data_IF_457100367446
#
_entry.id   IF_457100367446
#
_cell.length_a   1.000
_cell.length_b   1.000
_cell.length_c   1.000
_cell.angle_alpha   90.00
_cell.angle_beta   90.00
_cell.angle_gamma   90.00
#
_symmetry.space_group_name_H-M   'P 1'
#
loop_
_entity.id
_entity.type
_entity.pdbx_description
1 polymer ?
#
# COMPACT_ATOMS: atom_id res chain seq x y z
N UNK A 1 -12.19 37.74 -5.01
CA UNK A 1 -11.10 37.05 -4.91
C UNK A 1 -10.48 36.92 -6.80
N UNK A 2 -9.64 37.85 -7.26
CA UNK A 2 -9.66 37.69 -8.31
C UNK A 2 -8.33 36.54 -8.94
N UNK A 3 -8.66 35.53 -8.97
CA UNK A 3 -7.14 34.39 -9.21
C UNK A 3 -6.57 34.52 -10.60
N UNK A 4 -5.04 34.66 -10.63
CA UNK A 4 -4.23 34.36 -11.25
C UNK A 4 -4.17 33.74 -12.54
N UNK A 5 -4.50 34.43 -13.71
CA UNK A 5 -5.10 33.50 -15.37
C UNK A 5 -3.61 32.01 -15.16
N UNK A 6 -4.56 31.01 -15.12
CA UNK A 6 -2.98 29.77 -15.01
C UNK A 6 -3.12 29.59 -13.12
N UNK A 7 -4.19 29.52 -12.33
CA UNK A 7 -4.05 29.34 -10.87
C UNK A 7 -4.97 28.53 -10.74
N UNK A 8 -4.68 27.48 -10.11
CA UNK A 8 -6.15 26.04 -9.51
C UNK A 8 -5.76 26.26 -8.02
N UNK A 9 -7.06 26.42 -7.83
CA UNK A 9 -7.67 26.01 -6.46
C UNK A 9 -7.77 25.07 -6.05
N UNK A 10 -7.28 24.35 -5.35
CA UNK A 10 -7.24 23.35 -4.45
C UNK A 10 -8.38 23.36 -3.50
N UNK A 11 -9.69 22.12 -3.41
CA UNK A 11 -10.67 22.17 -2.36
C UNK A 11 -10.18 21.07 -1.68
N UNK A 12 -10.31 21.16 -0.25
CA UNK A 12 -10.24 20.01 0.78
C UNK A 12 -11.03 19.23 0.78
N UNK A 13 -12.13 19.25 0.22
CA UNK A 13 -13.17 18.17 0.18
C UNK A 13 -13.26 17.13 -0.67
N UNK A 14 -12.39 18.05 -2.03
CA UNK A 14 -12.67 16.65 -3.07
C UNK A 14 -10.82 16.38 -3.34
N UNK A 15 -9.66 17.76 -3.23
CA UNK A 15 -8.43 17.52 -3.98
C UNK A 15 -7.68 16.92 -3.37
N UNK A 16 -7.77 17.13 -1.89
CA UNK A 16 -7.03 17.00 -0.76
C UNK A 16 -7.05 15.25 -0.92
N UNK A 17 -7.78 14.62 -0.61
CA UNK A 17 -8.57 13.23 -0.45
C UNK A 17 -7.76 12.07 -1.73
N UNK A 18 -8.08 12.91 -2.71
CA UNK A 18 -7.16 12.67 -4.62
C UNK A 18 -5.61 12.66 -4.53
N UNK A 19 -5.31 13.98 -3.71
CA UNK A 19 -4.18 13.64 -3.70
C UNK A 19 -3.23 13.03 -2.67
N UNK A 20 -3.59 13.06 -1.22
CA UNK A 20 -3.32 12.30 -0.67
C UNK A 20 -3.74 10.15 -1.06
N UNK A 21 -4.20 9.81 -1.68
CA UNK A 21 -4.86 9.05 -2.19
C UNK A 21 -3.21 8.37 -3.25
N UNK A 22 -3.42 8.98 -4.16
CA UNK A 22 -1.94 9.13 -4.85
C UNK A 22 -1.07 9.12 -4.13
N UNK A 23 -0.55 9.79 -3.34
CA UNK A 23 0.76 9.82 -2.54
C UNK A 23 0.92 8.46 -1.87
N UNK A 24 -0.24 8.30 -1.10
CA UNK A 24 -0.21 6.87 -0.05
C UNK A 24 -0.43 5.66 -0.94
N UNK A 25 -0.69 5.45 -2.54
CA UNK A 25 -0.40 4.32 -2.84
C UNK A 25 0.61 4.18 -3.85
N UNK A 26 1.25 5.26 -3.99
CA UNK A 26 2.84 5.64 -4.40
C UNK A 26 2.69 5.85 -6.30
N UNK A 27 1.94 4.67 -6.58
CA UNK A 27 1.66 4.31 -7.89
C UNK A 27 0.06 4.21 -8.33
N UNK A 28 -1.18 4.12 -9.04
CA UNK A 28 -2.21 3.89 -8.86
C UNK A 28 -2.95 4.19 -10.43
N UNK A 29 -4.19 3.20 -10.79
CA UNK A 29 -4.36 3.06 -12.25
C UNK A 29 -5.99 3.65 -11.78
N UNK A 30 -6.07 4.48 -13.26
CA UNK A 30 -7.55 5.13 -13.01
C UNK A 30 -8.22 4.36 -12.49
N UNK A 31 -8.89 3.42 -12.27
CA UNK A 31 -9.92 2.98 -11.94
C UNK A 31 -9.98 2.46 -10.69
N UNK A 32 -8.70 2.06 -9.88
CA UNK A 32 -8.49 1.92 -8.91
C UNK A 32 -8.71 3.34 -8.04
N UNK A 33 -8.38 4.21 -8.36
CA UNK A 33 -8.54 5.64 -7.78
C UNK A 33 -9.64 6.18 -7.65
N UNK A 34 -10.39 5.66 -8.42
CA UNK A 34 -11.72 5.77 -9.01
C UNK A 34 -12.49 5.43 -7.70
N UNK A 35 -12.04 4.11 -7.78
CA UNK A 35 -13.04 2.94 -6.44
C UNK A 35 -12.53 3.44 -5.44
N UNK A 36 -11.19 3.87 -4.96
CA UNK A 36 -10.55 4.27 -3.24
C UNK A 36 -12.35 5.82 -3.21
N UNK A 37 -11.77 6.91 -4.19
CA UNK A 37 -12.80 7.69 -4.10
C UNK A 37 -14.40 7.67 -3.85
N UNK A 38 -14.40 6.87 -4.12
CA UNK A 38 -15.99 6.12 -4.34
C UNK A 38 -16.54 5.53 -2.74
N UNK A 39 -15.55 4.25 -2.75
CA UNK A 39 -15.36 3.84 -1.17
C UNK A 39 -15.60 4.85 0.07
N UNK A 40 -14.69 5.72 -0.35
CA UNK A 40 -14.00 6.67 0.86
C UNK A 40 -15.27 7.90 0.75
N UNK A 41 -16.40 7.98 -0.49
CA UNK A 41 -17.50 8.57 -0.26
C UNK A 41 -17.08 10.04 -0.78
N UNK A 42 -15.61 10.41 -1.49
CA UNK A 42 -14.92 11.85 -1.59
C UNK A 42 -15.36 12.07 -2.92
N UNK A 43 -15.96 10.68 -4.34
CA UNK A 43 -16.45 11.02 -5.26
C UNK A 43 -17.49 9.71 -5.83
N UNK A 44 -18.67 10.46 -6.68
CA UNK A 44 -19.32 9.17 -7.24
C UNK A 44 -19.46 9.40 -8.28
N UNK A 45 -19.40 10.43 -9.00
CA UNK A 45 -19.59 10.82 -10.11
C UNK A 45 -18.54 10.81 -11.20
N UNK A 46 -18.17 9.88 -11.98
CA UNK A 46 -17.23 9.15 -12.46
C UNK A 46 -17.09 10.52 -13.65
N UNK A 47 -17.63 11.01 -14.33
CA UNK A 47 -17.35 12.95 -15.29
C UNK A 47 -16.96 13.91 -14.43
N UNK A 48 -17.22 13.60 -13.16
CA UNK A 48 -16.61 14.65 -12.23
C UNK A 48 -15.37 14.45 -11.84
N UNK A 49 -15.15 12.97 -11.26
CA UNK A 49 -13.70 12.59 -11.09
C UNK A 49 -12.73 13.12 -12.52
N UNK A 50 -13.21 12.22 -13.67
CA UNK A 50 -12.46 12.20 -14.73
C UNK A 50 -11.52 13.56 -14.87
N UNK A 51 -13.17 14.62 -15.03
CA UNK A 51 -12.71 16.30 -14.72
C UNK A 51 -11.58 16.51 -13.94
N UNK A 52 -11.49 16.16 -12.67
CA UNK A 52 -10.65 16.98 -11.86
C UNK A 52 -9.45 16.10 -12.08
N UNK A 53 -9.37 14.49 -12.10
CA UNK A 53 -8.14 13.97 -12.02
C UNK A 53 -7.05 14.84 -13.56
N UNK A 54 -8.18 15.34 -14.31
CA UNK A 54 -7.06 15.84 -15.65
C UNK A 54 -6.81 17.11 -15.47
N UNK A 55 -7.57 17.76 -14.29
CA UNK A 55 -6.96 19.19 -14.15
C UNK A 55 -5.65 19.00 -13.01
N UNK A 56 -6.06 18.25 -12.18
CA UNK A 56 -4.76 18.12 -11.61
C UNK A 56 -3.48 17.89 -12.18
N UNK A 57 -3.61 16.47 -13.38
CA UNK A 57 -2.61 16.41 -13.91
C UNK A 57 -2.20 17.60 -14.87
N UNK A 58 -3.16 18.38 -15.52
CA UNK A 58 -2.53 19.18 -16.13
C UNK A 58 -1.76 20.39 -15.56
N UNK A 59 -2.28 20.42 -14.06
CA UNK A 59 -1.64 21.48 -13.41
C UNK A 59 -0.41 21.13 -12.64
N UNK A 60 -0.07 19.98 -13.28
CA UNK A 60 1.40 19.78 -12.64
C UNK A 60 1.34 18.73 -10.82
N UNK A 61 0.16 18.14 -10.86
CA UNK A 61 0.12 17.85 -9.59
C UNK A 61 0.21 16.21 -9.10
N UNK A 62 -0.41 15.75 -10.45
CA UNK A 62 0.00 14.42 -10.75
C UNK A 62 0.95 13.81 -11.96
N UNK A 63 1.68 13.00 -11.95
CA UNK A 63 2.62 12.50 -13.10
C UNK A 63 1.59 11.18 -13.65
N UNK A 64 1.32 11.36 -15.20
CA UNK A 64 0.84 10.48 -15.72
C UNK A 64 1.94 9.55 -16.48
N UNK A 65 1.55 8.17 -16.23
CA UNK A 65 2.19 7.07 -16.55
C UNK A 65 1.62 6.52 -17.60
N UNK A 66 1.87 6.05 -18.82
CA UNK A 66 1.69 4.90 -19.78
C UNK A 66 2.65 4.12 -19.99
N UNK A 67 2.01 2.92 -18.93
CA UNK A 67 2.70 1.58 -19.30
C UNK A 67 2.11 -0.01 -19.49
N UNK A 68 2.45 -0.17 -21.07
CA UNK A 68 2.32 -1.19 -21.71
C UNK A 68 1.71 -2.41 -20.63
N UNK A 69 1.95 -2.44 -19.82
CA UNK A 69 1.83 -3.98 -18.41
C UNK A 69 0.51 -3.14 -17.80
N UNK A 70 -0.39 -2.12 -17.62
CA UNK A 70 -1.13 -1.28 -17.09
C UNK A 70 -2.25 -2.09 -17.63
N UNK A 71 -2.35 -2.39 -18.90
CA UNK A 71 -3.09 -2.56 -20.18
C UNK A 71 -3.22 -1.20 -20.56
N UNK A 72 -4.71 -0.90 -21.17
CA UNK A 72 -4.85 0.47 -21.48
C UNK A 72 -4.94 1.65 -20.62
N UNK A 73 -5.39 1.46 -19.21
CA UNK A 73 -5.13 2.03 -18.56
C UNK A 73 -4.23 2.95 -17.95
N UNK A 74 -4.46 4.33 -17.60
CA UNK A 74 -3.55 5.27 -17.12
C UNK A 74 -3.30 4.73 -15.87
N UNK A 75 -1.46 4.96 -15.53
CA UNK A 75 -1.42 5.16 -14.47
C UNK A 75 -0.68 6.46 -13.75
N UNK A 76 -0.95 6.84 -12.34
CA UNK A 76 -0.61 8.10 -11.59
C UNK A 76 0.08 7.60 -10.32
N UNK A 77 1.20 9.00 -10.29
CA UNK A 77 1.90 8.94 -9.29
C UNK A 77 1.94 10.79 -8.53
N UNK A 78 1.94 10.76 -7.48
CA UNK A 78 2.04 11.97 -7.02
C UNK A 78 3.27 12.91 -8.17
N UNK A 79 3.24 14.06 -8.17
CA UNK A 79 4.33 14.96 -8.12
C UNK A 79 5.29 15.17 -7.33
N UNK A 80 6.71 15.99 -7.28
CA UNK A 80 7.07 16.56 -6.47
C UNK A 80 6.23 18.22 -6.05
N UNK A 81 5.74 18.82 -6.81
CA UNK A 81 4.98 19.98 -6.72
C UNK A 81 3.32 19.17 -5.59
N UNK A 82 2.88 18.15 -6.24
CA UNK A 82 1.96 17.70 -5.24
C UNK A 82 2.12 17.07 -4.31
N UNK A 83 3.34 16.55 -3.69
CA UNK A 83 4.02 16.45 -2.55
C UNK A 83 4.21 17.53 -1.75
N UNK A 84 4.56 18.62 -2.35
CA UNK A 84 5.05 20.10 -1.40
C UNK A 84 3.68 20.13 -1.05
N UNK A 85 2.96 20.41 -1.69
CA UNK A 85 1.40 21.04 -1.16
C UNK A 85 1.19 20.09 -0.10
N UNK A 86 0.88 18.75 0.28
CA UNK A 86 0.83 17.76 1.29
C UNK A 86 1.82 18.12 1.96
N UNK A 87 2.56 18.58 2.23
CA UNK A 87 3.75 18.52 3.13
C UNK A 87 3.40 20.19 3.85
N UNK A 88 3.14 21.08 3.62
CA UNK A 88 2.45 21.85 4.28
C UNK A 88 1.04 22.24 4.92
N UNK A 89 0.57 20.58 4.56
CA UNK A 89 -0.85 20.41 5.44
C UNK A 89 -0.14 19.21 6.56
N UNK A 90 -1.25 18.86 7.76
CA UNK A 90 -0.23 18.01 9.08
C UNK A 90 -0.14 15.99 8.05
N UNK A 91 0.03 16.00 7.13
CA UNK A 91 0.74 15.17 6.18
C UNK A 91 2.11 14.78 6.72
N UNK A 92 2.54 14.46 7.32
CA UNK A 92 4.07 14.11 7.42
C UNK A 92 4.42 12.82 5.94
N UNK A 93 5.95 13.44 5.27
CA UNK A 93 5.78 12.68 4.17
C UNK A 93 7.34 12.54 3.73
N UNK A 94 7.94 11.55 4.14
CA UNK A 94 9.49 11.50 3.64
C UNK A 94 9.43 10.84 2.08
N UNK A 95 9.39 11.18 1.18
CA UNK A 95 9.87 11.09 -0.58
C UNK A 95 10.48 9.68 -0.54
N UNK A 96 9.48 8.68 -0.87
CA UNK A 96 9.94 7.09 -1.52
C UNK A 96 11.30 7.57 -2.39
N UNK A 97 12.31 6.68 -2.32
CA UNK A 97 13.19 6.39 -3.49
C UNK A 97 12.69 6.58 -4.86
N UNK A 98 13.02 7.60 -5.34
CA UNK A 98 12.85 7.25 -7.46
C UNK A 98 13.14 6.06 -7.83
N UNK A 99 12.72 5.20 -9.20
CA UNK A 99 13.00 4.29 -9.65
C UNK A 99 14.19 4.82 -10.37
N UNK A 100 15.20 4.21 -10.26
CA UNK A 100 16.58 4.49 -11.21
C UNK A 100 16.62 4.17 -12.42
N UNK A 101 16.01 3.44 -13.14
CA UNK A 101 15.70 2.40 -14.05
C UNK A 101 13.87 2.13 -14.53
N UNK A 102 13.98 2.25 -16.03
CA UNK A 102 12.58 1.44 -16.31
C UNK A 102 12.19 0.23 -15.95
N UNK A 103 13.36 -0.86 -15.86
CA UNK A 103 12.27 -2.31 -15.15
C UNK A 103 12.36 -1.89 -13.60
N UNK A 104 13.05 -1.53 -12.84
CA UNK A 104 12.60 -1.15 -11.44
C UNK A 104 11.44 -0.04 -11.52
N UNK A 105 11.05 1.06 -11.99
CA UNK A 105 9.73 1.29 -12.18
C UNK A 105 8.72 0.43 -12.46
N UNK A 106 8.86 -0.22 -13.65
CA UNK A 106 8.20 -1.15 -13.42
C UNK A 106 7.53 -1.93 -12.81
N UNK A 107 8.30 -2.65 -12.30
CA UNK A 107 8.23 -3.87 -10.67
C UNK A 107 7.40 -2.68 -9.55
N UNK A 108 8.07 -1.76 -9.64
CA UNK A 108 7.44 -0.93 -8.62
C UNK A 108 5.80 -0.48 -8.52
N UNK A 109 5.38 -0.15 -9.78
CA UNK A 109 4.48 -0.20 -10.50
C UNK A 109 3.48 -1.22 -10.18
N UNK A 110 3.68 -2.41 -10.66
CA UNK A 110 2.84 -3.82 -10.23
C UNK A 110 2.67 -4.40 -8.99
N UNK A 111 3.79 -4.03 -8.16
CA UNK A 111 3.78 -3.76 -6.86
C UNK A 111 2.70 -2.72 -6.25
N UNK A 112 3.06 -2.03 -6.25
CA UNK A 112 2.01 -1.03 -5.93
C UNK A 112 0.69 -0.94 -6.23
N UNK A 113 -0.21 -1.34 -7.68
CA UNK A 113 -1.29 -1.89 -8.22
C UNK A 113 -1.87 -2.97 -7.63
N UNK A 114 -0.80 -4.72 -7.13
CA UNK A 114 -1.42 -4.99 -6.15
C UNK A 114 -1.68 -4.81 -5.00
N UNK A 115 -0.97 -4.06 -4.18
CA UNK A 115 -1.40 -3.60 -2.86
C UNK A 115 -2.34 -2.77 -2.58
N UNK A 116 -2.52 -1.93 -3.73
CA UNK A 116 -3.88 -1.30 -3.40
C UNK A 116 -5.06 -1.87 -4.18
N UNK A 117 -4.99 -3.17 -4.74
CA UNK A 117 -5.82 -4.30 -4.91
C UNK A 117 -6.11 -5.04 -3.86
N UNK A 118 -5.21 -5.37 -2.73
CA UNK A 118 -5.03 -6.01 -1.26
C UNK A 118 -5.74 -5.07 -0.62
N UNK A 119 -5.63 -3.56 -0.79
CA UNK A 119 -6.41 -2.71 -0.01
C UNK A 119 -7.66 -2.42 -0.44
N UNK A 120 -8.21 -2.17 -1.41
CA UNK A 120 -9.63 -2.60 -2.10
C UNK A 120 -10.23 -3.46 -2.01
N UNK A 121 -9.59 -5.18 -1.74
CA UNK A 121 -10.53 -5.81 -1.70
C UNK A 121 -11.05 -5.51 -0.05
N UNK A 122 -10.75 -5.24 0.86
CA UNK A 122 -10.96 -5.18 2.31
C UNK A 122 -12.17 -3.98 2.10
N UNK A 123 -12.09 -2.72 1.89
CA UNK A 123 -12.53 -1.58 1.15
C UNK A 123 -14.24 -2.44 0.61
N UNK A 124 -13.73 -3.62 -0.81
CA UNK A 124 -15.36 -3.44 -1.26
C UNK A 124 -16.26 -4.61 -0.24
N UNK A 125 -15.64 -5.40 0.61
CA UNK A 125 -16.08 -6.01 1.85
C UNK A 125 -16.99 -5.07 2.87
N UNK A 126 -16.70 -4.26 2.90
CA UNK A 126 -17.22 -3.04 4.13
C UNK A 126 -16.49 -3.59 5.48
N UNK A 127 -15.00 -4.05 5.42
CA UNK A 127 -14.09 -4.14 6.39
C UNK A 127 -13.96 -3.00 6.95
N UNK A 128 -13.80 -2.37 8.17
CA UNK A 128 -13.41 -1.34 8.80
C UNK A 128 -11.33 -1.47 8.82
N UNK A 129 -11.05 -0.21 8.48
CA UNK A 129 -9.61 -0.50 8.07
C UNK A 129 -8.87 0.68 7.94
N UNK A 130 -7.95 0.47 9.18
CA UNK A 130 -6.82 1.46 8.95
C UNK A 130 -6.22 1.49 8.81
N UNK A 131 -5.17 1.89 7.79
CA UNK A 131 -4.43 1.33 6.70
C UNK A 131 -3.15 2.54 6.69
N UNK A 132 -2.05 2.18 7.16
CA UNK A 132 -1.00 3.40 7.28
C UNK A 132 -0.06 3.04 5.80
N UNK A 133 0.39 3.59 5.31
CA UNK A 133 1.18 3.52 3.72
C UNK A 133 2.75 3.14 4.06
N UNK A 134 3.29 2.50 3.30
CA UNK A 134 4.98 2.33 3.15
C UNK A 134 5.55 4.02 3.48
N UNK A 135 4.74 4.88 2.51
CA UNK A 135 5.69 6.41 2.91
C UNK A 135 5.27 6.65 4.21
N UNK A 136 4.27 6.58 4.72
CA UNK A 136 3.86 7.39 6.12
C UNK A 136 5.10 6.18 7.01
N UNK A 137 4.67 4.86 6.71
CA UNK A 137 5.47 4.69 7.75
C UNK A 137 7.03 4.57 7.73
N UNK A 138 7.61 4.98 6.83
CA UNK A 138 8.98 5.08 6.51
C UNK A 138 9.30 6.96 6.83
N UNK A 139 8.15 7.87 6.86
CA UNK A 139 8.05 9.02 7.50
C UNK A 139 7.96 8.94 8.82
N UNK A 140 7.54 8.03 9.63
CA UNK A 140 7.47 7.63 11.04
C UNK A 140 8.84 7.13 11.72
N UNK A 141 9.42 6.27 11.06
CA UNK A 141 11.11 5.66 11.12
C UNK A 141 11.95 6.78 11.30
N UNK A 142 11.81 7.37 10.20
CA UNK A 142 12.85 8.61 10.37
C UNK A 142 12.41 9.34 11.47
N UNK A 143 11.82 10.16 12.35
CA UNK A 143 11.19 11.04 12.48
C UNK A 143 10.77 11.03 13.86
N UNK A 144 10.07 9.84 14.42
CA UNK A 144 9.97 9.73 15.46
C UNK A 144 10.65 8.35 16.21
N UNK A 145 10.69 7.95 17.52
CA UNK A 145 11.44 7.24 17.75
C UNK A 145 10.50 5.90 18.12
N UNK A 146 9.52 6.14 17.98
CA UNK A 146 8.14 5.15 17.69
C UNK A 146 8.50 4.21 16.64
N UNK A 147 9.59 3.68 16.21
CA UNK A 147 10.14 3.24 15.14
C UNK A 147 9.43 1.54 14.92
N UNK A 148 8.95 1.01 13.24
CA UNK A 148 8.79 -0.15 13.08
C UNK A 148 10.36 -0.74 13.06
N UNK A 149 10.43 -1.92 13.20
CA UNK A 149 11.80 -3.01 12.66
C UNK A 149 12.11 -2.94 11.66
N UNK A 150 11.38 -2.59 10.30
CA UNK A 150 11.21 -2.29 8.77
C UNK A 150 10.75 -1.30 8.08
N UNK A 151 10.75 -1.04 7.34
CA UNK A 151 10.20 -0.52 6.36
C UNK A 151 9.03 -1.30 6.12
N UNK A 152 7.85 -1.44 6.01
CA UNK A 152 6.37 -2.61 5.43
C UNK A 152 5.53 -2.13 4.44
N UNK A 153 5.12 -2.73 3.98
CA UNK A 153 4.14 -1.88 2.29
C UNK A 153 3.15 -1.32 3.23
N UNK A 154 3.09 -2.09 4.26
CA UNK A 154 1.55 -1.40 4.69
C UNK A 154 1.67 -1.78 6.77
N UNK A 155 1.17 -0.99 7.26
CA UNK A 155 0.63 -1.87 8.59
C UNK A 155 -1.09 -1.50 8.60
N UNK A 156 -1.61 -2.77 8.53
CA UNK A 156 -3.50 -2.45 8.67
C UNK A 156 -3.61 -3.01 9.84
N UNK A 157 -4.72 -2.23 10.92
CA UNK A 157 -6.07 -2.31 11.38
C UNK A 157 -7.16 -2.85 11.06
N UNK A 158 -7.30 -4.04 11.50
CA UNK A 158 -9.18 -3.98 10.77
C UNK A 158 -9.99 -5.39 11.74
N UNK A 159 -10.85 -4.48 11.65
CA UNK A 159 -12.14 -5.34 12.49
C UNK A 159 -12.49 -6.72 12.37
N UNK A 160 -11.55 -7.42 13.40
CA UNK A 160 -12.50 -8.89 13.09
C UNK A 160 -13.11 -9.28 14.25
N UNK A 161 -14.20 -9.60 13.99
CA UNK A 161 -15.34 -9.88 15.35
C UNK A 161 -16.01 -8.74 15.81
N UNK A 162 -15.25 -8.93 17.18
CA UNK A 162 -15.67 -8.04 18.57
C UNK A 162 -14.42 -7.21 18.56
N UNK A 163 -13.24 -7.50 18.08
CA UNK A 163 -11.42 -6.92 18.34
C UNK A 163 -11.28 -6.71 16.74
N UNK A 164 -10.05 -5.22 17.17
CA UNK A 164 -9.39 -4.83 15.98
C UNK A 164 -8.15 -5.77 16.45
N UNK A 165 -7.53 -6.24 14.99
CA UNK A 165 -6.57 -6.86 14.75
C UNK A 165 -5.42 -5.71 13.95
N UNK A 166 -4.29 -5.67 14.63
CA UNK A 166 -3.05 -4.78 13.98
C UNK A 166 -1.89 -5.91 13.39
N UNK A 167 -1.42 -5.38 12.35
CA UNK A 167 -0.55 -6.11 11.67
C UNK A 167 0.24 -5.84 10.83
N UNK A 168 1.58 -6.14 10.47
CA UNK A 168 2.66 -5.36 9.10
C UNK A 168 2.03 -6.02 8.30
N UNK A 169 1.94 -5.44 6.41
CA UNK A 169 1.68 -6.63 5.60
C UNK A 169 2.89 -6.24 4.61
N UNK A 170 3.28 -7.58 3.97
CA UNK A 170 4.05 -7.51 3.00
C UNK A 170 3.68 -8.40 1.86
N UNK A 171 3.86 -7.54 0.89
CA UNK A 171 3.62 -8.60 -0.65
C UNK A 171 4.88 -8.74 -2.00
N UNK A 172 5.23 -9.92 -1.32
CA UNK A 172 6.67 -10.09 -2.21
C UNK A 172 6.09 -10.52 -3.62
N UNK A 173 6.65 -9.85 -4.83
CA UNK A 173 6.07 -9.98 -6.15
C UNK A 173 6.91 -10.63 -6.81
N UNK A 174 8.89 -10.38 -6.42
CA UNK A 174 9.95 -11.13 -7.14
C UNK A 174 10.72 -11.48 -5.85
N UNK A 175 11.53 -12.70 -5.76
CA UNK A 175 12.57 -13.01 -4.67
C UNK A 175 13.58 -12.12 -4.00
N UNK A 176 13.90 -11.57 -3.30
CA UNK A 176 15.08 -11.32 -2.72
C UNK A 176 16.12 -11.79 -2.75
N UNK A 177 17.19 -11.46 -2.35
CA UNK A 177 18.65 -12.28 -2.08
C UNK A 177 18.24 -12.44 -1.05
N UNK A 178 19.02 -13.84 -0.46
CA UNK A 178 19.26 -14.35 0.61
C UNK A 178 19.44 -13.58 1.64
N UNK A 179 20.51 -12.83 1.80
CA UNK A 179 21.12 -12.36 2.59
C UNK A 179 20.09 -10.88 2.71
N UNK A 180 19.44 -10.55 2.34
CA UNK A 180 18.11 -9.41 2.71
C UNK A 180 17.07 -9.99 3.33
N UNK A 181 16.72 -11.70 3.00
CA UNK A 181 15.69 -11.92 4.30
C UNK A 181 16.89 -12.39 5.50
N UNK A 182 17.94 -12.92 5.49
CA UNK A 182 18.73 -12.56 6.92
C UNK A 182 17.98 -11.41 7.48
N UNK A 183 18.95 -10.57 6.89
CA UNK A 183 18.84 -9.25 7.36
C UNK A 183 17.18 -8.74 7.65
N UNK A 184 16.15 -9.60 6.82
CA UNK A 184 14.92 -9.16 7.80
C UNK A 184 14.72 -10.22 8.92
N UNK A 185 15.10 -10.99 8.63
CA UNK A 185 15.00 -11.99 9.95
C UNK A 185 15.57 -11.86 11.10
N UNK A 186 17.01 -10.94 11.00
CA UNK A 186 17.45 -10.37 12.39
C UNK A 186 16.74 -8.74 12.52
N UNK A 187 15.78 -8.36 11.96
CA UNK A 187 14.96 -7.37 12.08
C UNK A 187 13.71 -7.26 13.10
N UNK A 188 13.25 -8.60 12.36
CA UNK A 188 11.80 -8.75 12.82
C UNK A 188 11.97 -9.65 14.26
N UNK A 189 13.03 -10.06 14.58
CA UNK A 189 13.66 -10.71 15.69
C UNK A 189 13.40 -9.06 17.08
N UNK A 190 13.39 -8.00 16.67
CA UNK A 190 13.50 -7.16 17.81
C UNK A 190 12.17 -6.13 17.25
N UNK A 191 11.05 -6.69 16.56
CA UNK A 191 9.86 -5.61 16.19
C UNK A 191 8.99 -6.10 17.33
N UNK A 192 8.45 -5.02 17.84
CA UNK A 192 7.61 -4.58 19.10
C UNK A 192 6.49 -3.98 18.52
N UNK A 193 6.04 -2.81 17.82
CA UNK A 193 5.39 -1.87 16.93
C UNK A 193 4.01 -2.44 16.63
N UNK A 194 4.55 -3.96 15.86
CA UNK A 194 3.68 -4.84 15.58
C UNK A 194 3.28 -5.94 16.42
N UNK A 195 2.23 -7.21 16.51
CA UNK A 195 2.11 -8.52 16.75
C UNK A 195 2.53 -9.46 16.04
N UNK A 196 2.07 -9.43 14.62
CA UNK A 196 2.46 -9.88 13.72
C UNK A 196 2.56 -9.29 12.25
N UNK A 197 3.03 -10.16 11.85
CA UNK A 197 3.47 -9.88 9.65
C UNK A 197 2.50 -11.13 8.92
N UNK A 198 1.67 -10.40 7.96
CA UNK A 198 1.15 -11.10 6.88
C UNK A 198 2.07 -10.90 5.88
N UNK A 199 2.59 -11.92 5.16
CA UNK A 199 3.63 -12.65 4.00
C UNK A 199 2.39 -12.91 2.79
N UNK A 200 2.09 -11.82 2.10
CA UNK A 200 1.76 -11.84 0.70
C UNK A 200 2.24 -12.56 -0.63
N UNK A 201 2.70 -13.28 -1.43
CA UNK A 201 3.07 -13.65 -2.47
C UNK A 201 1.79 -14.02 -3.93
N UNK A 202 2.11 -13.88 -4.82
CA UNK A 202 1.48 -14.00 -6.41
C UNK A 202 1.61 -15.57 -6.26
N UNK A 203 2.85 -16.32 -5.99
CA UNK A 203 2.26 -17.68 -6.11
C UNK A 203 3.28 -18.61 -4.95
N UNK A 204 3.08 -19.70 -4.68
CA UNK A 204 4.14 -20.32 -3.92
C UNK A 204 5.49 -20.88 -4.22
N UNK A 205 6.17 -20.58 -5.04
CA UNK A 205 7.58 -20.69 -5.35
C UNK A 205 7.97 -19.50 -4.54
N UNK A 206 7.58 -18.11 -4.77
CA UNK A 206 7.92 -16.98 -4.32
C UNK A 206 7.50 -17.06 -2.76
N UNK A 207 6.68 -17.86 -2.30
CA UNK A 207 6.08 -17.32 -1.01
C UNK A 207 6.92 -18.72 0.17
N UNK A 208 7.04 -19.86 -0.96
CA UNK A 208 7.75 -20.99 0.02
C UNK A 208 9.34 -20.39 0.17
N UNK A 209 9.94 -19.73 -0.75
CA UNK A 209 11.23 -19.14 -0.88
C UNK A 209 11.49 -18.46 0.42
N UNK A 210 10.50 -17.36 0.64
CA UNK A 210 10.49 -16.09 1.53
C UNK A 210 10.29 -17.27 3.11
N UNK A 211 9.71 -17.97 2.84
CA UNK A 211 9.16 -18.48 4.06
C UNK A 211 10.14 -19.51 4.78
N UNK A 212 11.02 -20.34 3.86
CA UNK A 212 12.63 -20.81 4.22
C UNK A 212 13.41 -20.24 4.94
N UNK A 213 12.84 -18.00 5.06
CA UNK A 213 14.33 -18.03 5.46
C UNK A 213 13.25 -17.51 6.72
N UNK A 214 11.86 -17.12 6.89
CA UNK A 214 11.68 -16.51 7.77
C UNK A 214 10.89 -16.87 9.05
N UNK A 215 10.38 -17.97 8.50
CA UNK A 215 9.61 -19.52 9.46
C UNK A 215 10.43 -19.41 10.67
N UNK A 216 11.90 -19.48 11.18
CA UNK A 216 12.71 -19.49 11.99
C UNK A 216 12.56 -18.35 12.75
N UNK A 217 12.31 -17.35 12.68
CA UNK A 217 12.35 -15.99 13.47
C UNK A 217 10.96 -16.64 14.49
N UNK A 218 11.59 -16.06 15.74
CA UNK A 218 10.62 -16.28 16.91
C UNK A 218 9.36 -15.55 16.81
N UNK A 219 9.24 -14.65 15.81
CA UNK A 219 8.19 -13.51 16.09
C UNK A 219 6.85 -13.81 14.79
N UNK A 220 5.73 -13.75 15.37
CA UNK A 220 4.42 -14.04 14.91
C UNK A 220 4.77 -14.09 12.88
N UNK A 221 4.69 -15.06 12.11
CA UNK A 221 4.76 -14.59 10.46
C UNK A 221 4.12 -15.44 10.14
N UNK A 222 2.77 -14.88 9.30
CA UNK A 222 2.15 -15.70 8.40
C UNK A 222 2.28 -15.90 6.95
N UNK A 223 1.91 -16.86 6.60
CA UNK A 223 1.93 -16.87 4.85
C UNK A 223 1.06 -17.17 4.07
N UNK A 224 0.71 -16.40 2.58
CA UNK A 224 -0.79 -17.00 2.24
C UNK A 224 -0.15 -16.41 0.96
N UNK A 225 -1.30 -16.69 -0.56
CA UNK A 225 -1.31 -16.38 -1.48
C UNK A 225 -2.39 -14.95 -1.95
N UNK A 226 -1.50 -14.23 -2.51
CA UNK A 226 -2.47 -13.01 -2.82
C UNK A 226 -3.76 -13.07 -3.31
N UNK A 227 -4.07 -14.67 -3.92
CA UNK A 227 -5.06 -14.64 -5.22
C UNK A 227 -6.30 -15.39 -4.14
N UNK A 228 -5.94 -15.74 -3.00
CA UNK A 228 -6.12 -16.56 -1.61
C UNK A 228 -7.30 -15.11 -1.21
N UNK A 229 -6.26 -14.02 -0.99
CA UNK A 229 -6.76 -12.98 -0.17
C UNK A 229 -7.99 -12.39 -1.09
N UNK A 230 -7.33 -12.43 -2.16
CA UNK A 230 -8.68 -11.71 -3.24
C UNK A 230 -9.97 -12.46 -3.10
N UNK A 231 -9.68 -13.75 -3.25
CA UNK A 231 -10.98 -14.59 -3.14
C UNK A 231 -11.72 -15.01 -1.61
N UNK A 232 -11.02 -15.18 -0.47
CA UNK A 232 -11.56 -15.29 0.49
C UNK A 232 -11.17 -14.23 1.95
N UNK A 233 -10.40 -13.43 1.45
CA UNK A 233 -9.75 -11.72 2.34
C UNK A 233 -9.71 -13.30 3.60
N UNK A 234 -10.10 -12.34 4.91
CA UNK A 234 -9.86 -12.77 5.99
C UNK A 234 -10.10 -14.50 6.55
N UNK A 235 -10.63 -15.14 5.12
CA UNK A 235 -11.04 -16.62 5.53
C UNK A 235 -10.28 -16.95 4.73
N UNK A 236 -9.30 -16.06 4.02
CA UNK A 236 -7.84 -17.12 3.31
C UNK A 236 -6.86 -18.17 4.29
N UNK A 237 -6.76 -19.15 3.89
CA UNK A 237 -5.63 -19.89 3.95
C UNK A 237 -4.33 -19.33 3.82
N UNK A 238 -3.43 -19.04 5.60
CA UNK A 238 -2.16 -19.33 5.80
C UNK A 238 -1.62 -20.30 6.45
N UNK A 239 -0.51 -20.45 6.14
CA UNK A 239 1.19 -21.26 7.20
C UNK A 239 1.50 -20.22 7.59
N UNK A 240 1.81 -21.01 9.34
CA UNK A 240 2.42 -20.24 10.60
C UNK A 240 3.49 -20.12 10.41
N UNK A 241 4.70 -19.64 11.00
CA UNK A 241 6.20 -19.94 11.33
C UNK A 241 5.87 -21.14 11.55
N UNK A 242 5.40 -21.26 13.07
CA UNK A 242 5.22 -22.25 14.21
C UNK A 242 4.13 -24.05 14.10
N UNK A 243 3.67 -23.89 12.78
CA UNK A 243 3.07 -25.02 12.00
C UNK A 243 2.94 -25.24 11.01
N UNK A 244 2.51 -26.39 10.46
CA UNK A 244 3.00 -27.17 8.99
C UNK A 244 1.22 -26.88 8.82
N UNK A 245 0.13 -26.60 9.59
CA UNK A 245 -1.52 -26.91 9.61
C UNK A 245 -1.67 -25.03 8.61
N UNK A 246 -2.21 -25.25 7.79
CA UNK A 246 -3.17 -24.02 7.15
C UNK A 246 -3.98 -23.94 8.39
N UNK A 247 -4.76 -22.49 8.58
CA UNK A 247 -6.08 -22.05 9.70
C UNK A 247 -6.46 -20.98 8.41
N UNK A 248 -7.40 -20.16 8.97
CA UNK A 248 -7.84 -19.38 8.64
C UNK A 248 -6.81 -17.96 8.65
N UNK A 249 -6.72 -16.84 8.53
CA UNK A 249 -6.30 -15.49 8.68
C UNK A 249 -7.03 -15.04 9.97
N UNK A 250 -8.51 -14.60 9.95
CA UNK A 250 -9.24 -14.16 10.84
C UNK A 250 -8.95 -15.01 12.12
N UNK A 251 -7.90 -16.17 12.26
CA UNK A 251 -8.07 -17.28 13.37
C UNK A 251 -6.96 -16.90 14.37
N UNK A 252 -5.89 -16.55 13.52
CA UNK A 252 -4.81 -15.88 13.80
C UNK A 252 -4.56 -14.36 13.57
N UNK A 253 -5.92 -13.53 14.16
CA UNK A 253 -5.83 -12.07 13.64
C UNK A 253 -6.31 -11.92 14.98
#
# INVERSE_FOLDING_TARGET
MRYFKGSVTLTQAHDYPLLRQVLRSRFVTHSQLFEFMRLGGYERDRKVFNWRLRRLVVHGFFTQHHTPFAGTEAVYSISTSGAAILQGTDECFVPLPTPRSPQTRKINVLHSVELNDIRLSLMRAGIEILWISEGEIRSRNELTPFKFAKEYDAVVTVAVNEHSARFALEYERTAKKESEYLDIAGRLGTERAVERVLYLSPNYDVLSFVAKYLKLVRFPIFFGLAPSWHERLLDMPVSGSRGERYQALREVL
#
